data_IF_811505034598
#
_entry.id   IF_811505034598
#
_cell.length_a   1.000
_cell.length_b   1.000
_cell.length_c   1.000
_cell.angle_alpha   90.00
_cell.angle_beta   90.00
_cell.angle_gamma   90.00
#
_symmetry.space_group_name_H-M   'P 1'
#
loop_
_entity.id
_entity.type
_entity.pdbx_description
1 polymer ?
#
# COMPACT_ATOMS: atom_id res chain seq x y z
N UNK A 1 0.31 12.49 -8.77
CA UNK A 1 1.41 13.97 -8.38
C UNK A 1 1.98 14.54 -6.95
N UNK A 2 1.10 15.21 -6.54
CA UNK A 2 1.68 15.46 -5.05
C UNK A 2 2.00 14.60 -4.22
N UNK A 3 1.49 13.27 -3.95
CA UNK A 3 2.35 12.35 -3.01
C UNK A 3 3.74 11.62 -3.59
N UNK A 4 4.21 11.92 -4.96
CA UNK A 4 5.43 11.80 -5.56
C UNK A 4 6.06 13.10 -4.92
N UNK A 5 5.28 14.20 -4.87
CA UNK A 5 6.34 15.33 -5.02
C UNK A 5 6.62 15.55 -3.42
N UNK A 6 5.94 15.12 -2.91
CA UNK A 6 5.89 14.78 -1.32
C UNK A 6 7.34 14.13 -0.89
N UNK A 7 6.65 12.78 -1.94
CA UNK A 7 8.76 12.02 -1.18
C UNK A 7 9.61 12.42 -1.13
N UNK A 8 10.01 13.05 -2.10
CA UNK A 8 10.88 13.96 -2.65
C UNK A 8 11.73 15.02 -1.65
N UNK A 9 11.93 16.12 -1.42
CA UNK A 9 12.09 16.54 -0.11
C UNK A 9 12.51 16.21 1.11
N UNK A 10 12.06 15.00 1.58
CA UNK A 10 11.93 13.97 2.87
C UNK A 10 12.89 13.07 2.47
N UNK A 11 13.01 12.44 1.39
CA UNK A 11 13.97 11.60 0.94
C UNK A 11 15.71 12.74 0.82
N UNK A 12 15.43 14.22 0.02
CA UNK A 12 16.11 14.86 0.37
C UNK A 12 17.09 15.12 1.90
N UNK A 13 16.35 15.19 2.35
CA UNK A 13 16.41 16.08 3.92
C UNK A 13 17.11 14.76 4.77
N UNK A 14 16.27 13.30 4.33
CA UNK A 14 17.21 11.77 5.16
C UNK A 14 18.72 11.75 4.36
N UNK A 15 19.38 11.97 3.52
CA UNK A 15 20.59 12.26 2.41
C UNK A 15 21.20 13.33 3.52
N UNK A 16 20.76 14.46 3.74
CA UNK A 16 21.27 15.83 4.48
C UNK A 16 21.67 14.84 5.58
N UNK A 17 21.02 14.36 6.39
CA UNK A 17 21.05 14.13 7.78
C UNK A 17 21.77 13.02 7.95
N UNK A 18 21.85 12.28 6.98
CA UNK A 18 22.68 11.14 7.15
C UNK A 18 24.14 11.54 6.60
N UNK A 19 24.40 12.37 5.75
CA UNK A 19 26.29 13.15 5.56
C UNK A 19 26.46 13.58 6.88
N UNK A 20 25.68 14.36 7.54
CA UNK A 20 25.60 15.54 8.76
C UNK A 20 25.94 14.48 9.93
N UNK A 21 25.44 13.34 10.26
CA UNK A 21 25.40 12.03 10.94
C UNK A 21 26.62 11.78 10.78
N UNK A 22 27.34 11.52 9.79
CA UNK A 22 28.69 10.67 9.01
C UNK A 22 29.52 11.27 9.53
N UNK A 23 29.34 12.91 9.38
CA UNK A 23 30.51 14.00 9.33
C UNK A 23 31.23 14.06 8.77
N UNK A 24 30.46 14.05 7.23
CA UNK A 24 30.16 14.01 5.80
C UNK A 24 30.13 15.57 4.87
N UNK A 25 31.02 15.74 4.38
CA UNK A 25 30.55 17.16 3.48
C UNK A 25 29.67 17.12 2.58
N UNK A 26 29.16 18.20 2.24
CA UNK A 26 28.04 17.69 0.60
C UNK A 26 29.65 18.14 -0.59
N UNK A 27 29.93 17.18 -1.08
CA UNK A 27 30.75 16.92 -2.51
C UNK A 27 29.82 16.47 -4.02
N UNK A 28 30.82 16.73 -4.62
CA UNK A 28 29.93 16.37 -6.40
C UNK A 28 29.71 14.88 -6.50
N UNK A 29 30.30 14.08 -5.36
CA UNK A 29 30.12 12.77 -5.61
C UNK A 29 29.16 12.30 -4.32
N UNK A 30 28.51 13.69 -3.81
CA UNK A 30 27.47 13.18 -2.61
C UNK A 30 25.98 13.81 -3.42
N UNK A 31 25.93 14.64 -4.39
CA UNK A 31 25.32 15.29 -5.33
C UNK A 31 24.86 14.01 -6.53
N UNK A 32 25.85 12.79 -6.54
CA UNK A 32 25.34 11.74 -7.72
C UNK A 32 24.48 10.93 -7.02
N UNK A 33 24.95 10.84 -5.74
CA UNK A 33 24.01 10.14 -4.70
C UNK A 33 22.86 11.10 -4.49
N UNK A 34 22.43 12.13 -4.48
CA UNK A 34 20.84 12.78 -4.32
C UNK A 34 20.30 12.12 -5.47
N UNK A 35 20.92 12.26 -6.56
CA UNK A 35 19.89 12.05 -8.09
C UNK A 35 19.75 10.69 -7.99
N UNK A 36 20.57 9.55 -7.16
CA UNK A 36 19.73 8.27 -7.21
C UNK A 36 19.00 8.13 -6.43
N UNK A 37 18.83 8.73 -5.27
CA UNK A 37 18.00 8.93 -4.05
C UNK A 37 16.62 9.36 -4.86
N UNK A 38 16.74 10.38 -5.84
CA UNK A 38 15.44 10.98 -6.51
C UNK A 38 14.86 10.33 -7.32
N UNK A 39 15.50 9.50 -8.32
CA UNK A 39 15.21 8.35 -9.09
C UNK A 39 14.52 7.51 -8.05
N UNK A 40 14.63 6.70 -7.10
CA UNK A 40 13.61 5.84 -6.41
C UNK A 40 12.78 6.56 -5.93
N UNK A 41 12.77 7.40 -5.05
CA UNK A 41 11.77 8.19 -4.46
C UNK A 41 10.48 8.52 -5.78
N UNK A 42 10.90 9.28 -6.98
CA UNK A 42 9.99 9.44 -8.07
C UNK A 42 9.62 7.86 -8.49
N UNK A 43 10.51 7.11 -8.60
CA UNK A 43 10.09 5.60 -9.11
C UNK A 43 8.83 4.92 -7.82
N UNK A 44 9.34 4.73 -6.80
CA UNK A 44 8.07 4.50 -5.62
C UNK A 44 6.86 5.22 -5.58
N UNK A 45 7.26 7.02 -6.30
CA UNK A 45 5.76 7.43 -6.48
C UNK A 45 4.84 7.20 -7.39
N UNK A 46 5.29 6.96 -8.84
CA UNK A 46 5.08 6.64 -9.91
C UNK A 46 4.12 5.46 -9.61
N UNK A 47 5.02 4.69 -9.47
CA UNK A 47 4.21 2.90 -8.82
C UNK A 47 2.66 2.89 -8.26
N UNK A 48 3.35 3.98 -7.35
CA UNK A 48 1.71 4.08 -6.17
C UNK A 48 0.34 4.83 -7.02
N UNK A 49 0.84 5.79 -7.95
CA UNK A 49 -0.19 6.29 -8.54
C UNK A 49 -0.75 5.07 -9.93
N UNK A 50 -0.05 4.46 -10.61
CA UNK A 50 0.32 3.80 -11.04
C UNK A 50 -0.90 2.65 -10.50
N UNK A 51 -0.86 2.31 -9.51
CA UNK A 51 -1.32 0.88 -8.98
C UNK A 51 -2.56 2.03 -8.35
N UNK A 52 -3.08 2.85 -8.14
CA UNK A 52 -4.21 3.81 -7.80
C UNK A 52 -4.88 3.66 -8.62
N UNK A 53 -4.48 4.27 -9.92
CA UNK A 53 -5.15 4.10 -11.45
C UNK A 53 -5.26 2.89 -12.06
N UNK A 54 -4.95 1.48 -11.65
CA UNK A 54 -5.54 0.49 -11.57
C UNK A 54 -6.44 0.03 -11.04
N UNK A 55 -6.72 -0.19 -9.94
CA UNK A 55 -7.28 -0.06 -9.15
C UNK A 55 -9.26 0.66 -9.67
N UNK A 56 -8.93 1.90 -9.62
CA UNK A 56 -9.95 3.00 -9.88
C UNK A 56 -10.11 2.40 -11.05
N UNK A 57 -9.93 2.09 -12.50
CA UNK A 57 -10.06 1.18 -13.62
C UNK A 57 -11.19 0.09 -13.19
N UNK A 58 -10.52 -0.78 -12.44
CA UNK A 58 -11.42 -2.23 -12.00
C UNK A 58 -12.70 -2.09 -10.54
N UNK A 59 -12.94 -0.75 -10.31
CA UNK A 59 -13.99 -0.38 -10.05
C UNK A 59 -14.03 -0.01 -8.49
N UNK A 60 -12.67 -0.50 -7.95
CA UNK A 60 -12.81 -0.86 -6.46
C UNK A 60 -13.06 0.71 -6.01
N UNK A 61 -13.35 0.69 -4.37
CA UNK A 61 -13.50 1.45 -3.67
C UNK A 61 -12.29 2.37 -3.62
N UNK A 62 -11.93 3.47 -3.26
CA UNK A 62 -10.96 3.89 -2.88
C UNK A 62 -10.06 3.75 -1.82
N UNK A 63 -10.76 3.23 -1.12
CA UNK A 63 -10.23 2.50 0.12
C UNK A 63 -9.89 1.33 0.50
N UNK A 64 -10.35 0.26 -0.32
CA UNK A 64 -9.80 -1.52 -0.93
C UNK A 64 -8.52 -0.79 -1.41
N UNK A 65 -8.51 0.11 -2.46
CA UNK A 65 -7.57 0.64 -2.55
C UNK A 65 -5.97 1.12 -2.65
N UNK A 66 -6.32 1.83 -1.41
CA UNK A 66 -5.59 1.98 -0.84
C UNK A 66 -4.46 1.09 0.81
N UNK A 67 -5.44 0.29 1.16
CA UNK A 67 -5.38 -0.93 1.95
C UNK A 67 -4.54 -1.63 1.24
N UNK A 68 -4.86 -2.11 0.38
CA UNK A 68 -4.06 -3.46 -0.96
C UNK A 68 -2.79 -2.67 -1.05
N UNK A 69 -3.01 -1.30 -2.34
CA UNK A 69 -2.16 -0.84 -2.20
C UNK A 69 -0.61 -0.24 -1.45
N UNK A 70 -1.05 -0.32 0.19
CA UNK A 70 -0.12 0.03 0.97
C UNK A 70 0.23 -1.24 1.65
N UNK A 71 -0.34 -2.10 1.64
CA UNK A 71 0.33 -3.52 2.28
C UNK A 71 1.35 -4.19 1.02
N UNK A 72 0.62 -4.33 -0.09
CA UNK A 72 1.69 -4.78 -1.75
C UNK A 72 2.87 -3.83 -1.74
N UNK A 73 3.09 -2.57 -0.87
CA UNK A 73 4.26 -1.90 -0.84
C UNK A 73 5.33 -2.47 0.09
N UNK A 74 5.02 -2.21 1.46
CA UNK A 74 5.75 -2.51 2.30
C UNK A 74 6.81 -3.75 2.41
N UNK A 75 6.04 -4.64 1.28
CA UNK A 75 7.66 -5.67 1.57
C UNK A 75 8.55 -5.18 -0.12
N UNK A 76 8.13 -4.76 -1.29
CA UNK A 76 9.06 -4.44 -2.32
C UNK A 76 9.86 -2.91 -1.53
N UNK A 77 9.36 -2.43 -1.38
CA UNK A 77 9.80 -0.70 -1.04
C UNK A 77 11.39 -1.46 0.92
N UNK A 78 11.16 -2.22 1.95
CA UNK A 78 11.75 -2.44 2.57
C UNK A 78 12.62 -3.64 2.11
N UNK A 79 12.52 -4.74 1.38
CA UNK A 79 12.82 -5.31 0.10
C UNK A 79 14.48 -4.74 -0.32
N UNK A 80 13.89 -3.46 -1.24
CA UNK A 80 15.18 -2.63 -2.38
C UNK A 80 15.87 -1.68 -1.02
N UNK A 81 15.14 -1.19 -0.07
CA UNK A 81 15.46 -0.21 0.91
C UNK A 81 17.09 -1.05 1.42
N UNK A 82 16.67 -2.41 2.15
CA UNK A 82 17.47 -3.01 2.47
C UNK A 82 18.33 -4.03 1.65
N UNK A 83 18.21 -4.28 0.67
CA UNK A 83 19.42 -4.53 -0.20
C UNK A 83 20.22 -3.52 -0.61
N UNK A 84 19.79 -2.31 -1.17
CA UNK A 84 20.81 -1.54 -1.03
C UNK A 84 21.43 -0.38 -0.45
N UNK A 85 20.92 -1.21 1.27
CA UNK A 85 21.64 -0.36 2.13
C UNK A 85 22.88 -1.55 2.45
N UNK A 86 22.33 -2.89 2.49
CA UNK A 86 23.64 -3.64 2.45
C UNK A 86 24.47 -3.81 1.44
N UNK A 87 24.04 -3.44 0.08
CA UNK A 87 25.32 -3.25 -0.63
C UNK A 87 26.52 -2.10 -0.77
N UNK A 88 25.82 -1.30 0.00
CA UNK A 88 26.34 0.56 0.44
C UNK A 88 26.96 0.25 1.16
N UNK A 89 26.57 -0.51 2.02
CA UNK A 89 26.94 -0.56 4.12
C UNK A 89 28.91 -0.40 3.90
N UNK A 90 29.49 -1.94 3.06
CA UNK A 90 30.86 -1.99 3.20
C UNK A 90 31.38 -0.58 2.45
N UNK A 91 31.25 0.12 1.24
CA UNK A 91 31.72 1.06 0.92
C UNK A 91 31.63 2.29 1.65
N UNK A 92 30.19 2.76 2.32
CA UNK A 92 30.36 3.66 3.36
C UNK A 92 31.24 3.82 4.67
N UNK A 93 32.02 2.45 4.81
CA UNK A 93 32.74 2.20 5.85
C UNK A 93 34.35 2.12 5.14
N UNK A 94 34.59 1.90 3.92
CA UNK A 94 36.12 1.37 3.32
C UNK A 94 36.65 2.97 3.37
N UNK A 95 37.78 2.59 3.84
CA UNK A 95 39.08 3.95 4.05
C UNK A 95 39.91 3.71 2.86
N UNK A 96 39.65 2.59 1.37
CA UNK A 96 41.01 3.11 0.29
C UNK A 96 40.89 3.90 -0.50
N UNK A 97 41.80 3.64 -1.27
CA UNK A 97 42.19 5.03 -2.29
C UNK A 97 40.60 4.86 -2.68
N UNK A 98 40.11 6.15 -2.94
CA UNK A 98 38.75 6.79 -3.94
C UNK A 98 37.61 5.94 -2.94
N UNK A 99 37.79 6.31 -1.85
CA UNK A 99 37.06 6.15 -0.37
C UNK A 99 36.12 7.46 -0.35
N UNK A 100 37.15 8.40 -0.65
CA UNK A 100 36.64 10.21 -0.59
C UNK A 100 35.14 10.68 -1.35
N UNK A 101 35.48 9.78 -2.57
CA UNK A 101 33.93 10.08 -3.41
C UNK A 101 33.00 8.92 -2.93
N UNK A 102 33.44 7.70 -2.71
CA UNK A 102 32.20 6.83 -2.76
C UNK A 102 31.73 6.51 -1.47
N UNK A 103 32.50 7.65 -0.39
CA UNK A 103 31.60 7.29 1.24
C UNK A 103 30.52 8.40 1.25
N UNK A 104 30.64 9.58 1.01
CA UNK A 104 29.75 10.37 0.54
C UNK A 104 28.85 9.75 -0.06
N UNK A 105 28.46 9.43 -1.04
CA UNK A 105 27.77 8.88 -2.26
C UNK A 105 27.10 7.71 -1.71
N UNK A 106 27.58 6.81 -1.24
CA UNK A 106 26.98 5.77 -0.22
C UNK A 106 26.51 6.06 0.85
N UNK A 107 27.09 6.63 1.22
CA UNK A 107 26.08 7.53 2.75
C UNK A 107 24.62 8.35 2.47
N UNK A 108 24.33 9.32 1.42
CA UNK A 108 23.87 9.82 0.93
C UNK A 108 22.40 8.74 0.61
N UNK A 109 22.54 7.61 -0.46
CA UNK A 109 21.88 6.45 -0.52
C UNK A 109 21.02 5.74 0.42
N UNK A 110 22.07 5.38 1.23
CA UNK A 110 21.95 4.54 2.57
C UNK A 110 20.57 5.63 3.56
N UNK A 111 20.71 6.49 3.84
CA UNK A 111 20.40 7.45 4.50
C UNK A 111 19.16 8.55 3.70
N UNK A 112 19.25 8.63 2.98
CA UNK A 112 17.99 8.63 1.93
C UNK A 112 16.71 7.59 1.99
N UNK A 113 17.18 6.76 1.32
CA UNK A 113 16.23 5.42 1.10
C UNK A 113 15.61 5.22 2.74
N UNK A 114 16.41 5.22 3.80
CA UNK A 114 16.25 4.82 5.43
C UNK A 114 15.13 5.27 5.61
N UNK A 115 15.94 7.36 5.58
CA UNK A 115 14.71 7.85 5.88
C UNK A 115 13.08 7.93 4.51
N UNK A 116 13.12 8.26 3.79
CA UNK A 116 12.22 7.64 2.99
C UNK A 116 11.48 6.42 3.28
N UNK A 117 11.52 5.23 3.51
CA UNK A 117 11.49 4.13 3.95
C UNK A 117 10.68 4.34 4.95
N UNK A 118 11.09 4.97 6.18
CA UNK A 118 10.74 5.11 7.39
C UNK A 118 9.23 6.11 7.40
N UNK A 119 9.33 7.11 6.45
CA UNK A 119 8.45 8.04 6.05
C UNK A 119 7.56 7.54 5.09
N UNK A 120 7.91 6.53 4.54
CA UNK A 120 6.82 5.90 3.65
C UNK A 120 5.78 4.68 4.88
N UNK A 121 6.57 4.49 5.31
CA UNK A 121 6.13 3.81 6.48
C UNK A 121 5.36 4.43 7.58
N UNK A 122 5.61 5.90 8.09
CA UNK A 122 4.47 6.55 8.38
C UNK A 122 3.54 7.44 7.78
N UNK A 123 3.85 7.62 6.41
CA UNK A 123 2.75 8.16 5.62
C UNK A 123 1.90 6.53 5.40
N UNK A 124 1.68 5.83 5.42
CA UNK A 124 1.02 4.48 5.84
C UNK A 124 0.38 4.60 6.62
N UNK A 125 0.69 4.10 8.14
CA UNK A 125 -0.37 5.28 9.29
C UNK A 125 -0.95 6.43 9.10
N UNK A 126 -0.66 7.22 8.45
CA UNK A 126 -1.44 8.61 8.36
C UNK A 126 -2.17 8.52 7.11
N UNK A 127 -2.03 7.81 6.51
CA UNK A 127 -3.28 7.50 5.54
C UNK A 127 -4.03 6.57 5.81
N UNK A 128 -3.83 5.65 6.69
CA UNK A 128 -5.03 4.86 6.90
C UNK A 128 -5.95 5.85 8.16
N UNK A 129 -5.19 6.23 8.83
CA UNK A 129 -6.28 7.47 10.02
C UNK A 129 -6.35 8.52 9.33
N UNK A 130 -6.55 9.12 8.22
CA UNK A 130 -7.03 10.08 7.44
C UNK A 130 -8.68 9.56 6.94
N UNK A 131 -8.13 8.05 6.29
CA UNK A 131 -9.02 7.68 5.84
C UNK A 131 -10.42 6.93 7.04
N UNK A 132 -9.71 6.44 7.84
CA UNK A 132 -10.73 6.19 9.22
C UNK A 132 -11.57 7.17 9.90
N UNK A 133 -10.72 8.59 9.87
CA UNK A 133 -11.24 9.71 10.07
C UNK A 133 -12.92 10.55 9.29
N UNK A 134 -12.08 10.44 7.76
CA UNK A 134 -12.90 10.27 6.77
C UNK A 134 -14.20 9.10 6.81
N UNK A 135 -14.24 8.15 6.97
CA UNK A 135 -15.19 6.82 7.62
C UNK A 135 -15.79 7.17 8.36
N UNK A 136 -16.00 7.58 9.72
CA UNK A 136 -16.71 8.24 10.45
C UNK A 136 -17.62 9.04 10.40
N UNK A 137 -17.19 10.22 9.45
CA UNK A 137 -17.97 11.12 8.90
C UNK A 137 -18.85 10.81 7.70
N UNK A 138 -18.65 9.57 7.16
CA UNK A 138 -19.53 9.14 5.75
C UNK A 138 -20.21 7.88 5.97
N UNK A 139 -20.46 7.24 7.22
CA UNK A 139 -20.85 6.14 7.61
C UNK A 139 -22.80 6.96 7.98
N UNK A 140 -23.79 6.61 6.86
CA UNK A 140 -25.00 7.16 7.09
C UNK A 140 -25.80 6.22 8.34
N UNK A 141 -26.34 6.71 9.20
CA UNK A 141 -26.74 6.43 10.53
C UNK A 141 -27.86 4.90 10.24
N UNK A 142 -28.25 4.64 8.78
CA UNK A 142 -29.12 3.30 8.43
C UNK A 142 -28.50 2.20 8.46
N UNK A 143 -26.70 2.28 8.29
CA UNK A 143 -26.11 0.75 8.24
C UNK A 143 -25.80 0.29 10.07
N UNK A 144 -26.11 1.20 11.19
CA UNK A 144 -26.07 0.58 12.07
C UNK A 144 -27.71 0.08 12.48
N UNK A 145 -28.60 -0.30 11.86
CA UNK A 145 -29.81 -0.60 12.02
C UNK A 145 -30.56 -1.51 11.38
N UNK A 146 -29.52 -2.96 10.55
CA UNK A 146 -29.96 -3.77 9.74
C UNK A 146 -29.86 -5.25 10.29
N UNK A 147 -31.27 -5.53 10.88
CA UNK A 147 -31.61 -6.67 11.80
C UNK A 147 -31.72 -7.65 11.02
N UNK A 148 -31.35 -8.77 12.06
CA UNK A 148 -30.94 -10.29 11.63
C UNK A 148 -32.29 -10.53 11.29
N UNK A 149 -32.24 -10.98 9.37
CA UNK A 149 -33.23 -11.61 9.20
C UNK A 149 -33.21 -13.15 8.58
N UNK A 150 -32.97 -13.78 9.38
CA UNK A 150 -32.59 -15.33 9.60
C UNK A 150 -33.79 -16.50 10.01
N UNK A 151 -34.79 -17.02 9.42
CA UNK A 151 -34.85 -17.95 10.10
C UNK A 151 -36.28 -17.55 10.98
N UNK A 152 -37.22 -17.67 10.67
CA UNK A 152 -38.71 -18.33 10.93
C UNK A 152 -39.80 -18.22 9.92
N UNK A 153 -40.35 -18.86 8.99
CA UNK A 153 -40.78 -19.17 8.13
C UNK A 153 -40.84 -20.34 7.24
N UNK A 154 -40.12 -21.34 8.21
CA UNK A 154 -40.62 -23.01 6.85
C UNK A 154 -41.22 -23.53 8.04
N UNK A 155 -42.56 -23.75 7.91
CA UNK A 155 -43.92 -24.05 8.52
C UNK A 155 -44.93 -23.72 7.62
N UNK A 156 -45.68 -24.50 7.01
CA UNK A 156 -47.04 -24.36 6.48
C UNK A 156 -46.57 -24.22 4.72
N UNK A 157 -46.30 -25.44 4.63
CA UNK A 157 -46.30 -26.31 3.25
C UNK A 157 -46.62 -27.50 2.95
N UNK A 158 -47.14 -28.11 3.99
CA UNK A 158 -47.18 -29.71 4.13
C UNK A 158 -48.16 -30.40 3.92
N UNK A 159 -49.52 -29.76 4.04
CA UNK A 159 -50.67 -30.11 4.27
C UNK A 159 -51.40 -29.74 3.20
N UNK A 160 -51.32 -28.77 2.01
CA UNK A 160 -52.14 -28.61 0.79
C UNK A 160 -52.16 -28.81 -0.66
N UNK A 161 -50.81 -29.56 -0.43
CA UNK A 161 -50.46 -30.58 -2.15
C UNK A 161 -50.82 -32.18 -1.82
N UNK A 162 -51.32 -32.33 -1.03
CA UNK A 162 -50.88 -33.63 -0.57
C UNK A 162 -52.35 -34.08 -0.91
N UNK A 163 -53.70 -33.14 -1.06
CA UNK A 163 -54.90 -33.34 -1.17
C UNK A 163 -55.13 -33.36 -3.01
N UNK A 164 -54.75 -32.61 -3.59
CA UNK A 164 -54.62 -32.32 -5.09
C UNK A 164 -54.08 -33.61 -6.14
N UNK A 165 -53.35 -34.29 -5.45
CA UNK A 165 -52.94 -35.53 -6.84
C UNK A 165 -53.71 -36.67 -6.34
N UNK A 166 -54.64 -37.39 -5.67
CA UNK A 166 -55.41 -38.16 -5.16
C UNK A 166 -56.62 -38.04 -6.32
N UNK A 167 -56.92 -37.19 -6.61
CA UNK A 167 -57.96 -36.74 -7.90
C UNK A 167 -57.78 -37.06 -9.23
N UNK A 168 -56.67 -37.10 -9.49
CA UNK A 168 -55.87 -37.51 -10.85
C UNK A 168 -55.88 -38.38 -11.57
N UNK A 169 -56.49 -39.30 -10.97
CA UNK A 169 -56.52 -40.98 -11.84
C UNK A 169 -57.43 -41.16 -12.43
N UNK A 170 -57.35 -41.16 -13.91
CA UNK A 170 -58.08 -41.57 -14.84
C UNK A 170 -58.37 -43.08 -14.65
N UNK A 171 -59.45 -43.31 -14.52
CA UNK A 171 -59.89 -44.69 -14.83
C UNK A 171 -59.67 -45.03 -16.12
N UNK A 172 -59.26 -46.32 -16.52
CA UNK A 172 -59.33 -47.12 -17.79
C UNK A 172 -58.61 -46.47 -18.90
N UNK A 173 -58.35 -47.41 -20.04
CA UNK A 173 -58.55 -48.66 -20.41
C UNK A 173 -57.59 -48.77 -21.32
N UNK A 174 -56.69 -49.91 -21.54
CA UNK A 174 -57.02 -51.30 -22.45
C UNK A 174 -56.81 -51.38 -23.98
N UNK A 175 -55.53 -52.20 -23.82
CA UNK A 175 -55.58 -52.48 -25.41
C UNK A 175 -54.15 -52.82 -25.73
#
# INVERSE_FOLDING_TARGET
ALLIMLNVPFAVVGGIAALWLAGLNLSTSALIGFIAVFGIAVLNGVVMVSYINQLRARGETIREAVLDGAATRLRPVLMTALAASLGFVPMALSTSPGAELQRPLATVVIGGLMTATFLTLFVLPTLYLWVEMWMETSAPAWMANGKPRRRAARGGRSASEEASDLDALPAGVGG
#
